data_IF_007023514167
#
_entry.id   IF_007023514167
#
_cell.length_a   1.000
_cell.length_b   1.000
_cell.length_c   1.000
_cell.angle_alpha   90.00
_cell.angle_beta   90.00
_cell.angle_gamma   90.00
#
_symmetry.space_group_name_H-M   'P 1'
#
loop_
_entity.id
_entity.type
_entity.pdbx_description
1 polymer ?
#
# COMPACT_ATOMS: atom_id res chain seq x y z
N UNK A 1 -13.32 20.52 7.99
CA UNK A 1 -11.96 20.56 7.98
C UNK A 1 -12.12 22.48 8.75
N UNK A 2 -12.09 23.17 7.53
CA UNK A 2 -12.71 24.64 8.04
C UNK A 2 -13.40 25.35 9.13
N UNK A 3 -14.19 24.04 8.67
CA UNK A 3 -15.41 24.85 10.19
C UNK A 3 -15.16 24.63 11.22
N UNK A 4 -14.58 23.06 11.44
CA UNK A 4 -14.12 23.35 12.70
C UNK A 4 -12.86 24.05 13.25
N UNK A 5 -11.81 24.00 13.11
CA UNK A 5 -11.20 24.83 13.08
C UNK A 5 -11.31 26.22 13.61
N UNK A 6 -12.53 27.44 12.74
CA UNK A 6 -12.81 28.23 13.02
C UNK A 6 -13.29 28.68 13.87
N UNK A 7 -14.45 27.62 14.53
CA UNK A 7 -15.09 27.88 15.84
C UNK A 7 -14.39 26.69 16.85
N UNK A 8 -13.19 25.97 16.66
CA UNK A 8 -12.39 25.66 18.03
C UNK A 8 -10.91 25.60 17.56
N UNK A 9 -10.30 26.50 17.43
CA UNK A 9 -9.36 27.03 17.31
C UNK A 9 -8.37 26.84 18.80
N UNK A 10 -8.99 27.77 19.51
CA UNK A 10 -8.80 27.90 20.97
C UNK A 10 -8.67 26.51 21.75
N UNK A 11 -8.81 24.68 21.53
CA UNK A 11 -8.71 24.29 21.64
C UNK A 11 -7.60 23.48 21.79
N UNK A 12 -6.85 23.97 20.24
CA UNK A 12 -5.37 23.82 20.17
C UNK A 12 -4.33 24.49 19.86
N UNK A 13 -4.84 26.07 20.56
CA UNK A 13 -3.69 26.74 20.96
C UNK A 13 -3.45 27.42 19.41
N UNK A 14 -4.24 27.59 18.22
CA UNK A 14 -3.79 27.89 17.06
C UNK A 14 -4.23 29.27 17.33
N UNK A 15 -3.30 30.35 16.31
CA UNK A 15 -3.81 31.65 16.58
C UNK A 15 -4.92 32.00 15.17
N UNK A 16 -5.80 32.34 15.59
CA UNK A 16 -6.76 33.01 14.53
C UNK A 16 -6.68 33.79 13.71
N UNK A 17 -5.77 34.20 13.02
CA UNK A 17 -5.09 35.13 12.20
C UNK A 17 -4.34 34.20 11.36
N UNK A 18 -4.85 32.69 11.39
CA UNK A 18 -3.63 31.83 10.20
C UNK A 18 -4.59 31.98 9.04
N UNK A 19 -3.55 32.28 7.90
CA UNK A 19 -4.06 31.98 6.57
C UNK A 19 -3.47 30.23 6.03
N UNK A 20 -4.01 29.83 4.66
CA UNK A 20 -3.76 29.08 4.02
C UNK A 20 -2.66 29.34 2.73
N UNK A 21 -1.81 28.87 2.74
CA UNK A 21 -0.10 29.36 2.29
C UNK A 21 -0.79 28.60 0.63
N UNK A 22 -0.07 29.20 0.01
CA UNK A 22 -0.29 28.58 -1.67
C UNK A 22 0.80 27.74 -1.78
N UNK A 23 0.66 26.80 -2.84
CA UNK A 23 1.76 25.50 -3.36
C UNK A 23 3.07 26.15 -3.36
N UNK A 24 2.98 27.25 -3.85
CA UNK A 24 4.62 27.94 -4.66
C UNK A 24 5.64 28.42 -3.24
N UNK A 25 4.76 28.80 -1.88
CA UNK A 25 4.98 29.55 -0.89
C UNK A 25 5.70 27.80 -0.16
N UNK A 26 4.69 26.74 -0.07
CA UNK A 26 4.51 25.27 0.63
C UNK A 26 6.00 24.52 -0.02
N UNK A 27 6.29 25.08 -1.26
CA UNK A 27 7.14 23.96 -1.89
C UNK A 27 8.43 24.96 -1.39
N UNK A 28 8.79 26.03 -2.09
CA UNK A 28 9.84 26.24 -1.31
C UNK A 28 9.96 26.49 0.57
N UNK A 29 9.08 26.56 0.97
CA UNK A 29 9.31 26.22 2.58
C UNK A 29 9.56 24.72 2.99
N UNK A 30 9.57 23.88 2.03
CA UNK A 30 9.77 22.48 2.14
C UNK A 30 11.25 22.64 1.70
N UNK A 31 11.37 23.14 0.27
CA UNK A 31 12.63 23.18 -0.06
C UNK A 31 14.02 23.64 1.20
N UNK A 32 13.69 25.02 1.76
CA UNK A 32 14.59 25.33 2.85
C UNK A 32 14.72 24.30 3.88
N UNK A 33 13.63 24.03 4.29
CA UNK A 33 13.38 22.85 5.33
C UNK A 33 14.49 21.76 5.26
N UNK A 34 14.02 20.95 3.91
CA UNK A 34 15.11 19.75 3.45
C UNK A 34 16.46 20.07 3.77
N UNK A 35 16.66 21.37 3.06
CA UNK A 35 17.80 21.56 2.84
C UNK A 35 18.95 22.17 4.38
N UNK A 36 18.14 22.95 5.46
CA UNK A 36 18.83 23.04 6.33
C UNK A 36 19.15 21.46 7.22
N UNK A 37 17.63 20.73 6.77
CA UNK A 37 17.69 19.32 7.49
C UNK A 37 19.07 18.28 7.31
N UNK A 38 19.35 18.19 6.08
CA UNK A 38 20.65 17.80 5.47
C UNK A 38 21.96 18.17 5.31
N UNK A 39 21.90 19.99 5.93
CA UNK A 39 23.19 20.14 6.16
C UNK A 39 23.44 20.12 7.38
N UNK A 40 22.31 20.01 8.65
CA UNK A 40 22.85 19.41 9.97
C UNK A 40 23.23 17.84 10.14
N UNK A 41 22.47 17.19 9.08
CA UNK A 41 22.73 15.84 9.10
C UNK A 41 24.54 15.20 8.59
N UNK A 42 24.70 16.57 7.42
CA UNK A 42 26.24 15.99 7.16
C UNK A 42 27.20 16.60 8.09
N UNK A 43 26.73 17.72 8.75
CA UNK A 43 27.34 18.48 9.56
C UNK A 43 27.93 17.44 11.11
N UNK A 44 27.20 16.98 11.12
CA UNK A 44 27.24 15.75 12.27
C UNK A 44 27.86 14.59 12.19
N UNK A 45 28.07 14.31 10.81
CA UNK A 45 28.73 12.91 10.18
C UNK A 45 28.62 11.66 10.79
N UNK A 46 27.02 11.73 11.65
CA UNK A 46 26.68 10.04 12.13
C UNK A 46 26.92 9.06 10.88
N UNK A 47 27.65 8.02 11.52
CA UNK A 47 27.84 6.64 10.56
C UNK A 47 26.37 6.38 9.89
N UNK A 48 25.35 6.10 10.93
CA UNK A 48 24.05 6.09 10.40
C UNK A 48 23.41 6.91 8.82
N UNK A 49 23.53 8.08 8.92
CA UNK A 49 23.32 9.24 7.93
C UNK A 49 23.78 8.66 7.10
N UNK A 50 25.18 8.16 6.92
CA UNK A 50 26.60 7.95 5.68
C UNK A 50 26.05 6.79 5.23
N UNK A 51 25.69 5.72 5.95
CA UNK A 51 25.18 4.43 5.39
C UNK A 51 23.86 4.55 4.68
N UNK A 52 23.10 5.40 5.40
CA UNK A 52 22.07 6.02 4.37
C UNK A 52 22.02 6.70 2.96
N UNK A 53 23.12 7.59 3.07
CA UNK A 53 23.48 8.10 1.82
C UNK A 53 24.35 7.14 0.91
N UNK A 54 24.95 6.68 0.90
CA UNK A 54 25.64 5.39 0.63
C UNK A 54 24.61 4.61 -0.34
N UNK A 55 23.44 3.61 0.79
CA UNK A 55 22.64 3.00 0.06
C UNK A 55 21.69 3.24 -1.10
N UNK A 56 21.17 4.66 -0.69
CA UNK A 56 20.18 5.22 -1.45
C UNK A 56 20.74 6.56 -2.92
N UNK A 57 21.44 7.25 -2.35
CA UNK A 57 22.76 8.04 -3.44
C UNK A 57 23.63 8.06 -4.17
N UNK A 58 23.46 6.71 -4.64
CA UNK A 58 25.02 6.22 -5.04
C UNK A 58 25.01 7.31 -6.50
N UNK A 59 24.59 8.21 -6.39
CA UNK A 59 25.15 9.59 -7.96
C UNK A 59 25.57 10.67 -7.02
N UNK A 60 26.12 11.71 -7.88
CA UNK A 60 26.65 12.89 -6.78
C UNK A 60 25.37 14.13 -6.65
N UNK A 61 24.39 13.71 -6.35
CA UNK A 61 23.73 14.38 -5.49
C UNK A 61 22.42 13.38 -4.90
N UNK A 62 22.30 14.52 -3.84
CA UNK A 62 21.21 14.08 -2.47
C UNK A 62 19.94 14.39 -2.99
N UNK A 63 19.74 14.93 -3.94
CA UNK A 63 17.88 15.42 -4.02
C UNK A 63 16.95 14.45 -4.53
N UNK A 64 17.45 13.05 -4.89
CA UNK A 64 16.57 11.92 -4.34
C UNK A 64 16.11 11.73 -3.23
N UNK A 65 17.09 11.73 -2.33
CA UNK A 65 16.89 11.39 -1.26
C UNK A 65 15.43 12.36 -0.40
N UNK A 66 16.27 13.72 -1.01
CA UNK A 66 15.12 14.66 -0.30
C UNK A 66 13.29 14.04 -0.79
N UNK A 67 13.50 14.04 -1.80
CA UNK A 67 12.23 13.62 -2.84
C UNK A 67 11.52 12.00 -2.28
N UNK A 68 12.55 11.68 -1.95
CA UNK A 68 11.92 9.63 -0.75
C UNK A 68 11.59 10.55 0.82
N UNK A 69 12.40 11.52 1.42
CA UNK A 69 11.48 12.29 2.45
C UNK A 69 10.09 12.62 2.42
N UNK A 70 10.12 13.69 0.98
CA UNK A 70 8.53 14.25 0.89
C UNK A 70 7.62 13.40 0.37
N UNK A 71 7.98 12.31 -0.07
CA UNK A 71 6.75 10.96 -0.77
C UNK A 71 6.60 10.45 0.58
N UNK A 72 7.33 10.15 1.68
CA UNK A 72 7.59 8.93 2.74
C UNK A 72 6.68 10.41 3.80
N UNK A 73 6.87 11.65 3.61
CA UNK A 73 5.93 12.69 4.74
C UNK A 73 4.47 12.61 3.86
N UNK A 74 4.19 12.98 2.56
CA UNK A 74 3.10 12.91 2.08
C UNK A 74 2.52 11.98 2.20
N UNK A 75 2.84 10.65 1.93
CA UNK A 75 2.52 9.34 2.57
C UNK A 75 1.66 9.47 3.86
N UNK A 76 2.85 9.54 5.12
CA UNK A 76 2.20 9.41 6.56
C UNK A 76 1.60 10.56 6.56
N UNK A 77 1.06 11.99 5.96
CA UNK A 77 0.34 13.32 6.46
C UNK A 77 -1.37 12.63 5.60
N UNK A 78 -1.48 11.35 5.07
CA UNK A 78 -2.81 10.59 4.46
C UNK A 78 -2.96 9.70 5.64
N UNK A 79 -2.15 9.48 6.94
CA UNK A 79 -2.18 9.06 7.80
C UNK A 79 -3.01 9.89 9.17
N UNK A 80 -4.26 9.08 9.82
CA UNK A 80 -4.57 10.01 10.87
C UNK A 80 -3.77 10.22 12.46
N UNK A 81 -2.67 9.51 12.51
CA UNK A 81 -1.63 9.40 13.37
C UNK A 81 -0.33 8.90 12.15
N UNK A 82 0.48 10.23 11.86
CA UNK A 82 1.26 10.19 10.86
C UNK A 82 3.04 9.83 11.57
N UNK A 83 3.29 9.60 12.78
CA UNK A 83 4.10 9.45 13.73
C UNK A 83 4.31 7.85 13.87
N UNK A 84 2.62 7.56 14.39
CA UNK A 84 2.61 5.90 14.41
C UNK A 84 2.71 5.29 13.30
N UNK A 85 1.88 5.93 12.34
CA UNK A 85 2.46 4.88 10.73
C UNK A 85 3.49 4.99 10.01
N UNK A 86 4.45 6.06 10.54
CA UNK A 86 5.74 6.26 10.20
C UNK A 86 6.95 4.71 11.05
N UNK A 87 6.40 4.75 12.34
CA UNK A 87 7.14 3.82 13.02
C UNK A 87 6.09 2.75 12.93
N UNK A 88 5.03 1.86 12.23
CA UNK A 88 4.95 0.76 11.90
C UNK A 88 5.70 -0.02 10.36
N UNK A 89 6.15 1.68 9.74
CA UNK A 89 6.93 1.11 8.55
C UNK A 89 8.21 0.19 8.73
N UNK A 90 9.20 1.06 9.82
CA UNK A 90 9.74 0.44 10.48
C UNK A 90 9.73 -1.13 11.18
N UNK A 91 8.76 -1.16 12.09
CA UNK A 91 8.81 -2.25 12.82
C UNK A 91 8.44 -3.90 11.64
N UNK A 92 7.95 -3.40 10.60
CA UNK A 92 8.16 -4.86 9.63
C UNK A 92 9.08 -5.21 9.29
N UNK A 93 10.03 -4.86 9.41
CA UNK A 93 11.87 -5.25 9.04
C UNK A 93 12.50 -5.34 10.12
N UNK A 94 11.92 -5.22 11.85
CA UNK A 94 12.25 -6.08 13.30
C UNK A 94 11.90 -7.29 12.32
N UNK A 95 12.40 -8.42 11.77
CA UNK A 95 12.38 -9.71 12.00
C UNK A 95 12.16 -10.02 13.47
N UNK A 96 10.80 -11.14 13.49
CA UNK A 96 11.47 -12.10 15.07
C UNK A 96 11.85 -12.97 15.03
N UNK A 97 13.11 -13.07 15.91
CA UNK A 97 14.29 -13.96 15.58
C UNK A 97 13.46 -15.52 16.05
N UNK A 98 12.81 -15.95 16.18
CA UNK A 98 11.98 -17.22 16.14
C UNK A 98 11.01 -17.57 14.28
N UNK A 99 10.53 -16.49 14.13
CA UNK A 99 10.01 -16.70 13.00
C UNK A 99 10.49 -15.93 11.64
N UNK A 100 11.31 -15.64 12.18
CA UNK A 100 11.64 -14.82 10.69
C UNK A 100 10.94 -13.81 10.09
N UNK A 101 11.13 -14.01 8.36
CA UNK A 101 10.25 -13.78 7.36
C UNK A 101 8.48 -13.85 7.64
N UNK A 102 8.50 -15.19 8.12
CA UNK A 102 7.01 -16.01 8.07
C UNK A 102 6.07 -15.59 8.61
N UNK A 103 6.70 -14.78 10.56
CA UNK A 103 6.17 -13.64 11.29
C UNK A 103 5.70 -12.55 10.41
N UNK A 104 5.86 -12.04 9.70
CA UNK A 104 5.33 -10.84 8.72
C UNK A 104 3.99 -10.88 7.96
N UNK A 105 3.53 -9.73 7.68
CA UNK A 105 2.60 -9.44 6.93
C UNK A 105 3.06 -9.56 5.91
N UNK A 106 3.81 -9.49 4.98
CA UNK A 106 4.32 -9.59 3.85
C UNK A 106 4.12 -11.18 3.61
N UNK A 107 4.66 -11.75 4.54
CA UNK A 107 4.32 -13.47 3.73
C UNK A 107 3.07 -14.18 4.28
N UNK A 108 2.20 -13.61 4.89
CA UNK A 108 1.00 -13.71 5.08
C UNK A 108 0.59 -13.47 3.23
N UNK A 109 0.74 -12.10 2.86
CA UNK A 109 0.07 -11.89 1.32
C UNK A 109 0.51 -12.44 0.52
N UNK A 110 2.03 -12.14 0.56
CA UNK A 110 2.64 -13.43 -0.22
C UNK A 110 1.63 -15.16 -0.86
N UNK A 111 1.42 -15.62 0.07
CA UNK A 111 0.56 -16.99 0.48
C UNK A 111 -0.46 -16.54 0.26
N UNK A 112 -1.44 -15.57 0.17
CA UNK A 112 -2.50 -15.26 -0.20
C UNK A 112 -2.74 -15.15 -1.55
N UNK A 113 -2.16 -14.50 -2.42
CA UNK A 113 -1.86 -13.73 -3.65
C UNK A 113 -1.13 -15.41 -4.27
N UNK A 114 -0.39 -16.20 -3.89
CA UNK A 114 0.39 -17.41 -4.43
C UNK A 114 -1.39 -18.18 -4.28
N UNK A 115 -2.16 -18.41 -3.85
CA UNK A 115 -3.77 -18.78 -3.26
C UNK A 115 -4.34 -18.45 -4.29
N UNK A 116 -4.61 -17.60 -4.64
CA UNK A 116 -5.27 -16.51 -5.74
C UNK A 116 -4.59 -17.04 -7.42
N UNK A 117 -3.59 -16.82 -7.56
CA UNK A 117 -2.79 -16.99 -8.89
C UNK A 117 -3.11 -18.54 -9.06
N UNK A 118 -2.87 -19.65 -8.34
CA UNK A 118 -2.37 -21.21 -8.59
C UNK A 118 -4.06 -21.46 -8.67
N UNK A 119 -5.60 -20.91 -7.80
CA UNK A 119 -6.98 -20.89 -8.07
C UNK A 119 -7.04 -20.63 -9.60
N UNK A 120 -6.73 -19.28 -9.99
CA UNK A 120 -6.67 -18.70 -11.42
C UNK A 120 -6.16 -19.64 -12.35
N UNK A 121 -5.18 -20.42 -12.21
CA UNK A 121 -4.59 -21.21 -13.24
C UNK A 121 -5.49 -22.36 -13.34
N UNK A 122 -5.54 -22.81 -12.33
CA UNK A 122 -6.52 -24.31 -12.14
C UNK A 122 -7.94 -24.07 -13.03
N UNK A 123 -8.62 -22.94 -12.78
CA UNK A 123 -9.77 -22.50 -13.78
C UNK A 123 -9.57 -22.11 -15.04
N UNK A 124 -8.74 -21.18 -14.91
CA UNK A 124 -8.38 -21.51 -16.53
C UNK A 124 -8.01 -23.02 -17.43
N UNK A 125 -7.07 -23.61 -17.00
CA UNK A 125 -7.03 -24.69 -17.36
C UNK A 125 -7.66 -26.00 -17.22
N UNK A 126 -8.78 -25.88 -16.60
CA UNK A 126 -10.00 -26.43 -16.12
C UNK A 126 -11.44 -26.36 -17.51
N UNK A 127 -11.52 -24.87 -18.21
CA UNK A 127 -11.95 -24.22 -18.88
C UNK A 127 -11.97 -25.12 -20.32
N UNK A 128 -9.87 -24.60 -20.27
CA UNK A 128 -9.72 -24.92 -21.69
C UNK A 128 -9.72 -26.27 -22.19
N UNK A 129 -10.05 -27.19 -20.56
CA UNK A 129 -10.04 -29.02 -20.98
C UNK A 129 -11.36 -28.91 -21.28
N UNK A 130 -12.35 -28.26 -20.72
CA UNK A 130 -13.53 -28.57 -21.12
C UNK A 130 -13.67 -28.17 -22.12
N UNK A 131 -13.34 -27.27 -22.38
CA UNK A 131 -13.46 -26.77 -24.10
C UNK A 131 -12.78 -27.77 -25.13
N UNK A 132 -12.08 -28.28 -24.92
CA UNK A 132 -11.15 -29.49 -25.85
C UNK A 132 -12.02 -30.29 -25.96
N UNK A 133 -13.22 -30.70 -25.33
CA UNK A 133 -13.67 -31.76 -24.67
C UNK A 133 -15.46 -31.41 -25.91
N UNK A 134 -15.81 -30.37 -26.52
CA UNK A 134 -16.24 -29.98 -27.32
C UNK A 134 -16.94 -30.95 -28.47
N UNK A 135 -17.49 -30.87 -28.97
CA UNK A 135 -17.75 -31.76 -30.04
C UNK A 135 -16.77 -30.95 -31.38
N UNK A 136 -16.27 -30.13 -31.62
CA UNK A 136 -15.54 -29.16 -32.61
C UNK A 136 -14.09 -28.96 -31.83
N UNK A 137 -13.93 -29.43 -30.41
CA UNK A 137 -12.52 -29.19 -29.74
C UNK A 137 -11.89 -29.84 -30.15
N UNK A 138 -10.31 -29.13 -29.75
CA UNK A 138 -9.09 -29.55 -30.04
C UNK A 138 -8.81 -30.84 -28.98
N UNK A 139 -9.05 -31.78 -29.22
CA UNK A 139 -9.16 -33.23 -28.19
C UNK A 139 -8.15 -33.30 -28.05
N UNK A 140 -7.12 -33.38 -29.12
CA UNK A 140 -5.59 -33.26 -28.97
C UNK A 140 -4.86 -32.81 -28.39
N UNK A 141 -5.08 -31.76 -27.69
CA UNK A 141 -4.82 -30.85 -26.77
C UNK A 141 -4.84 -31.16 -25.24
N UNK A 142 -5.85 -32.23 -24.66
CA UNK A 142 -6.26 -32.69 -23.32
C UNK A 142 -4.75 -33.39 -22.69
N UNK A 143 -4.08 -34.36 -23.50
CA UNK A 143 -3.13 -34.72 -22.77
C UNK A 143 -1.95 -33.64 -21.92
N UNK A 144 -1.74 -32.74 -23.01
CA UNK A 144 -1.08 -31.79 -22.23
C UNK A 144 -1.35 -30.79 -21.25
N UNK A 145 -2.95 -30.73 -21.52
CA UNK A 145 -3.64 -29.92 -20.38
C UNK A 145 -3.88 -30.35 -19.08
N UNK A 146 -3.86 -31.98 -18.99
CA UNK A 146 -3.71 -32.43 -18.05
C UNK A 146 -2.77 -33.05 -17.09
N UNK A 147 -1.29 -32.48 -18.11
CA UNK A 147 -0.09 -33.06 -17.40
C UNK A 147 0.09 -31.06 -16.89
N UNK A 148 -0.30 -29.94 -16.91
CA UNK A 148 -0.41 -28.61 -16.98
C UNK A 148 -0.89 -28.85 -15.45
N UNK A 149 -2.16 -29.63 -15.26
CA UNK A 149 -3.37 -29.63 -14.34
C UNK A 149 -2.56 -30.33 -13.25
N UNK A 150 -1.99 -31.35 -13.36
CA UNK A 150 -1.03 -32.21 -12.24
C UNK A 150 0.15 -31.66 -11.84
N UNK A 151 0.72 -30.71 -12.85
CA UNK A 151 1.50 -29.35 -12.04
C UNK A 151 0.99 -28.83 -11.19
N UNK A 152 -0.07 -27.93 -11.57
CA UNK A 152 -0.60 -26.75 -11.06
C UNK A 152 -1.39 -27.39 -9.35
N UNK A 153 -2.10 -28.79 -9.56
CA UNK A 153 -2.28 -29.06 -8.36
C UNK A 153 -0.72 -29.42 -7.04
N UNK A 154 0.09 -30.28 -7.65
CA UNK A 154 1.66 -29.84 -7.35
C UNK A 154 1.55 -28.46 -6.40
N UNK A 155 1.64 -27.38 -7.40
CA UNK A 155 2.15 -26.67 -6.56
C UNK A 155 1.11 -25.83 -5.74
N UNK A 156 -0.60 -26.09 -5.90
CA UNK A 156 -1.13 -26.11 -5.12
C UNK A 156 -0.87 -26.42 -3.49
N UNK A 157 -0.59 -28.19 -3.48
CA UNK A 157 -0.20 -28.89 -2.41
C UNK A 157 1.20 -28.00 -1.59
N UNK A 158 2.06 -27.43 -2.26
CA UNK A 158 3.30 -26.98 -1.86
C UNK A 158 2.14 -25.30 -0.79
N UNK A 159 2.04 -24.62 -1.97
CA UNK A 159 1.12 -23.56 -1.13
C UNK A 159 0.18 -23.91 0.43
N UNK A 160 -0.59 -24.83 0.20
CA UNK A 160 -0.86 -25.34 1.61
C UNK A 160 0.43 -26.04 2.76
N UNK A 161 1.22 -26.24 2.43
CA UNK A 161 2.41 -26.91 3.63
C UNK A 161 3.41 -25.20 3.65
N UNK A 162 2.95 -24.42 2.95
CA UNK A 162 3.35 -22.74 3.20
C UNK A 162 5.17 -22.79 3.39
N UNK A 163 5.77 -23.69 2.40
CA UNK A 163 7.18 -24.34 2.13
C UNK A 163 7.92 -23.13 1.29
N UNK A 164 8.52 -22.09 1.09
CA UNK A 164 8.67 -20.79 0.37
C UNK A 164 9.60 -21.77 -0.98
N UNK A 165 10.70 -22.04 0.23
CA UNK A 165 12.13 -22.39 -1.01
C UNK A 165 11.29 -23.41 -1.86
N UNK A 166 11.02 -24.95 -1.66
CA UNK A 166 10.19 -25.84 -2.32
C UNK A 166 9.32 -24.89 -3.73
N UNK A 167 8.42 -24.18 -3.04
CA UNK A 167 7.86 -23.34 -3.90
C UNK A 167 8.20 -22.66 -4.77
N UNK A 168 9.39 -21.75 -4.84
CA UNK A 168 10.22 -21.19 -5.69
C UNK A 168 11.12 -21.79 -6.50
N UNK A 169 11.72 -23.35 -5.95
CA UNK A 169 12.28 -23.95 -7.10
C UNK A 169 11.62 -24.67 -7.79
N UNK A 170 10.07 -24.91 -7.22
CA UNK A 170 9.09 -25.40 -8.71
C UNK A 170 9.12 -24.83 -9.68
N UNK A 171 8.55 -23.23 -9.06
CA UNK A 171 8.16 -22.20 -10.20
C UNK A 171 9.24 -21.86 -10.97
N UNK A 172 10.66 -21.89 -10.64
CA UNK A 172 11.84 -21.64 -11.07
C UNK A 172 11.85 -23.00 -12.65
N UNK A 173 11.68 -24.50 -11.82
CA UNK A 173 11.94 -25.45 -13.02
C UNK A 173 10.35 -25.54 -13.56
N UNK A 174 9.44 -24.95 -13.75
CA UNK A 174 8.05 -24.73 -14.30
C UNK A 174 8.61 -25.41 -15.93
N UNK A 175 7.94 -26.64 -16.26
CA UNK A 175 8.12 -27.54 -17.84
C UNK A 175 6.53 -27.74 -18.32
N UNK A 176 5.92 -26.92 -19.31
CA UNK A 176 4.87 -27.16 -19.32
C UNK A 176 4.65 -28.07 -20.48
N UNK A 177 4.11 -29.04 -20.98
CA UNK A 177 4.01 -30.15 -21.99
C UNK A 177 3.62 -29.81 -23.12
N UNK A 178 4.44 -30.08 -24.29
CA UNK A 178 3.76 -29.38 -25.74
C UNK A 178 2.46 -29.74 -25.93
N UNK A 179 1.95 -28.89 -26.62
CA UNK A 179 0.73 -28.88 -27.76
C UNK A 179 0.67 -30.08 -28.53
N UNK A 180 -0.30 -30.75 -28.92
CA UNK A 180 0.13 -31.53 -30.03
C UNK A 180 0.09 -31.02 -31.14
N UNK A 181 1.05 -31.46 -32.37
CA UNK A 181 1.45 -30.51 -33.69
C UNK A 181 0.81 -31.10 -34.81
N UNK A 182 -0.21 -32.53 -34.20
CA UNK A 182 -0.94 -33.23 -35.58
C UNK A 182 -2.30 -32.40 -35.78
N UNK A 183 -2.17 -32.50 -36.96
CA UNK A 183 -3.76 -32.06 -37.95
C UNK A 183 -4.33 -32.62 -37.03
N UNK A 184 -5.88 -31.73 -37.05
CA UNK A 184 -7.10 -31.83 -35.99
C UNK A 184 -7.88 -31.81 -37.53
N UNK A 185 -9.07 -32.34 -38.17
CA UNK A 185 -9.77 -32.44 -38.98
C UNK A 185 -11.10 -32.16 -38.27
N UNK A 186 -11.66 -31.22 -38.91
CA UNK A 186 -13.29 -31.44 -37.94
C UNK A 186 -13.07 -29.92 -37.31
N UNK A 187 -12.30 -29.82 -36.30
CA UNK A 187 -12.15 -28.84 -34.81
C UNK A 187 -11.93 -27.42 -35.64
N UNK A 188 -12.64 -26.49 -35.09
CA UNK A 188 -13.11 -24.65 -34.69
C UNK A 188 -11.68 -24.23 -34.46
N UNK A 189 -10.84 -24.01 -35.74
CA UNK A 189 -9.90 -22.73 -35.33
C UNK A 189 -9.70 -21.63 -34.21
N UNK A 190 -11.80 -21.55 -33.89
CA UNK A 190 -11.98 -20.38 -32.83
C UNK A 190 -11.61 -21.10 -31.12
N UNK A 191 -12.02 -22.22 -30.80
CA UNK A 191 -12.10 -23.15 -29.78
C UNK A 191 -10.81 -23.38 -29.78
N UNK A 192 -9.66 -23.60 -31.06
CA UNK A 192 -8.15 -24.17 -30.52
C UNK A 192 -7.42 -22.46 -30.10
N UNK A 193 -8.03 -21.57 -30.91
CA UNK A 193 -7.43 -20.68 -30.69
C UNK A 193 -7.61 -20.12 -28.65
N UNK A 194 -8.75 -19.68 -28.73
CA UNK A 194 -9.64 -20.12 -27.04
C UNK A 194 -8.48 -21.14 -26.18
N UNK A 195 -8.18 -22.22 -25.87
CA UNK A 195 -7.47 -22.90 -25.12
C UNK A 195 -6.39 -22.54 -25.15
N UNK A 196 -5.70 -21.90 -26.46
CA UNK A 196 -4.79 -21.79 -26.34
C UNK A 196 -4.23 -20.45 -25.41
N UNK A 197 -5.35 -19.51 -25.53
CA UNK A 197 -4.99 -18.47 -24.96
C UNK A 197 -5.22 -18.12 -23.79
N UNK A 198 -6.56 -19.43 -23.43
CA UNK A 198 -6.70 -19.56 -21.35
C UNK A 198 -5.33 -20.80 -21.02
N UNK A 199 -4.82 -21.10 -22.06
CA UNK A 199 -3.35 -21.88 -21.09
C UNK A 199 -2.11 -20.90 -21.28
N UNK A 200 -2.23 -20.08 -21.77
CA UNK A 200 -1.34 -19.28 -22.27
C UNK A 200 -1.32 -18.39 -20.60
N UNK A 201 -2.48 -17.36 -20.63
CA UNK A 201 -2.39 -16.61 -19.67
C UNK A 201 -2.73 -17.76 -17.94
N UNK A 202 -2.61 -19.11 -17.86
CA UNK A 202 -2.13 -20.22 -16.91
C UNK A 202 -1.09 -19.55 -16.86
N UNK A 203 -0.06 -19.98 -17.89
CA UNK A 203 1.20 -19.98 -17.70
C UNK A 203 1.79 -18.81 -17.17
N UNK A 204 1.10 -17.43 -17.77
CA UNK A 204 1.98 -16.28 -17.14
C UNK A 204 1.50 -16.02 -15.82
N UNK A 205 0.62 -16.46 -15.51
CA UNK A 205 0.20 -16.23 -13.93
C UNK A 205 1.08 -17.45 -12.93
N UNK A 206 1.17 -18.45 -13.71
CA UNK A 206 2.45 -18.86 -12.62
C UNK A 206 3.80 -18.13 -12.74
N UNK A 207 4.21 -18.33 -14.12
CA UNK A 207 5.38 -17.21 -14.54
C UNK A 207 5.38 -15.97 -13.70
N UNK A 208 4.57 -14.81 -13.44
CA UNK A 208 4.60 -14.09 -12.89
C UNK A 208 4.44 -14.05 -11.00
N UNK A 209 4.03 -15.65 -10.67
CA UNK A 209 3.78 -15.33 -9.27
C UNK A 209 5.83 -15.78 -9.11
N UNK A 210 6.08 -16.76 -9.54
CA UNK A 210 7.83 -17.09 -9.32
C UNK A 210 8.36 -15.62 -9.17
N UNK A 211 8.95 -14.78 -10.30
CA UNK A 211 9.41 -13.50 -11.22
C UNK A 211 9.07 -12.90 -9.44
N UNK A 212 7.56 -12.39 -9.38
CA UNK A 212 7.38 -11.38 -8.40
C UNK A 212 7.58 -11.83 -6.86
N UNK A 213 7.22 -13.05 -6.45
CA UNK A 213 7.00 -13.23 -5.23
C UNK A 213 7.83 -14.75 -4.60
N UNK A 214 8.62 -15.43 -5.85
CA UNK A 214 9.65 -16.46 -5.32
C UNK A 214 10.36 -16.37 -5.78
N UNK A 215 11.32 -15.28 -5.98
CA UNK A 215 12.50 -15.09 -6.84
C UNK A 215 13.54 -15.12 -6.27
N UNK A 216 13.69 -15.63 -5.24
CA UNK A 216 15.19 -16.03 -3.79
C UNK A 216 14.89 -17.29 -3.56
N UNK A 217 16.02 -17.29 -2.17
CA UNK A 217 15.68 -18.55 -1.23
C UNK A 217 15.04 -17.56 0.39
N UNK A 218 14.48 -18.12 1.03
CA UNK A 218 14.09 -17.80 2.24
C UNK A 218 15.50 -17.29 3.26
N UNK A 219 16.48 -17.60 3.01
CA UNK A 219 17.41 -17.13 4.27
C UNK A 219 17.71 -16.05 3.18
N UNK A 220 18.19 -15.82 2.11
CA UNK A 220 18.60 -14.36 1.10
C UNK A 220 17.94 -13.49 1.64
N UNK A 221 16.33 -13.88 1.44
CA UNK A 221 15.21 -12.70 1.75
C UNK A 221 15.49 -12.15 2.93
N UNK A 222 15.73 -12.89 4.21
CA UNK A 222 15.82 -12.36 5.25
C UNK A 222 16.72 -11.88 5.96
N UNK A 223 18.19 -12.22 5.14
CA UNK A 223 19.06 -11.17 5.24
C UNK A 223 19.33 -10.39 4.39
N UNK A 224 18.60 -9.98 3.30
CA UNK A 224 17.98 -8.68 2.69
C UNK A 224 17.26 -7.94 3.61
N UNK A 225 16.14 -8.36 4.04
CA UNK A 225 14.97 -7.60 4.68
C UNK A 225 15.40 -7.13 5.84
N UNK A 226 16.59 -7.80 6.89
CA UNK A 226 17.20 -7.40 8.26
C UNK A 226 18.23 -6.26 7.32
N UNK A 227 18.99 -6.34 6.34
CA UNK A 227 20.16 -5.11 6.37
C UNK A 227 19.40 -3.94 5.52
N UNK A 228 17.63 -3.81 5.05
CA UNK A 228 17.25 -2.83 4.41
C UNK A 228 16.67 -2.01 5.69
N UNK A 229 16.67 -2.53 7.25
CA UNK A 229 15.53 -2.12 8.51
C UNK A 229 16.69 -0.63 8.74
N UNK A 230 18.11 -0.58 9.23
CA UNK A 230 19.03 0.66 9.41
C UNK A 230 18.48 1.85 8.36
N UNK A 231 18.63 1.61 7.09
CA UNK A 231 18.51 2.67 6.05
C UNK A 231 16.75 3.28 5.97
N UNK A 232 16.30 2.39 6.64
CA UNK A 232 14.70 2.45 6.59
C UNK A 232 14.30 3.48 7.99
N UNK A 233 15.06 3.00 8.84
CA UNK A 233 15.31 3.60 10.08
C UNK A 233 15.53 5.20 9.78
N UNK A 234 16.32 5.20 9.22
CA UNK A 234 16.83 6.48 8.96
C UNK A 234 16.44 7.62 8.09
N UNK A 235 15.54 7.03 7.20
CA UNK A 235 14.74 7.71 6.03
C UNK A 235 13.41 8.17 7.43
N UNK A 236 12.61 6.85 8.05
CA UNK A 236 11.54 7.23 8.80
C UNK A 236 12.14 8.44 10.06
N UNK A 237 13.32 8.62 10.28
CA UNK A 237 14.09 9.51 10.92
C UNK A 237 14.06 10.65 10.36
N UNK A 238 14.28 11.03 9.14
CA UNK A 238 14.75 12.04 8.66
C UNK A 238 12.70 13.13 8.33
N UNK A 239 12.46 12.04 7.79
CA UNK A 239 11.27 12.61 7.65
C UNK A 239 10.21 12.97 8.57
N UNK A 240 10.56 12.67 10.06
CA UNK A 240 10.26 12.75 11.24
C UNK A 240 10.46 14.17 11.92
N UNK A 241 11.81 14.62 11.58
CA UNK A 241 12.62 15.32 11.71
C UNK A 241 12.11 16.74 10.63
N UNK A 242 12.01 16.32 9.34
CA UNK A 242 11.46 17.08 8.43
C UNK A 242 9.98 17.54 9.01
N UNK A 243 9.24 16.78 8.87
CA UNK A 243 7.66 17.22 9.55
C UNK A 243 7.63 18.12 10.51
N UNK A 244 8.61 17.90 12.13
CA UNK A 244 8.03 18.86 13.17
C UNK A 244 9.01 20.48 12.75
N UNK A 245 10.18 20.29 11.80
CA UNK A 245 10.48 21.47 11.31
C UNK A 245 10.09 22.69 10.64
N UNK A 246 9.06 21.36 9.18
CA UNK A 246 8.20 22.04 8.51
C UNK A 246 7.19 22.54 9.42
N UNK A 247 6.74 21.75 10.27
CA UNK A 247 4.89 22.52 10.71
C UNK A 247 5.54 23.80 12.01
N UNK A 248 6.91 23.72 12.43
CA UNK A 248 7.56 24.93 13.03
C UNK A 248 7.57 26.06 11.99
N UNK A 249 8.00 25.77 11.32
CA UNK A 249 8.32 27.27 9.87
C UNK A 249 6.95 27.45 9.67
N UNK A 250 5.69 26.73 9.11
CA UNK A 250 4.51 27.11 9.20
C UNK A 250 3.66 27.93 10.25
N UNK A 251 4.25 27.04 11.38
CA UNK A 251 3.49 28.14 12.80
C UNK A 251 4.51 29.48 12.69
N UNK A 252 5.58 29.76 12.40
CA UNK A 252 6.61 30.84 12.69
C UNK A 252 5.98 32.01 11.80
N UNK A 253 5.29 31.52 10.15
CA UNK A 253 4.52 32.05 9.31
C UNK A 253 3.26 32.45 9.44
N UNK A 254 2.90 31.53 10.46
CA UNK A 254 1.47 31.78 10.74
C UNK A 254 0.25 31.03 9.38
N UNK A 255 0.75 30.32 8.89
CA UNK A 255 0.31 29.22 7.72
C UNK A 255 0.29 28.02 7.86
N UNK A 256 -0.98 27.79 7.28
CA UNK A 256 -1.26 25.99 7.03
C UNK A 256 -1.48 25.51 5.91
N UNK A 257 -1.44 24.58 5.60
CA UNK A 257 -2.01 23.81 4.26
C UNK A 257 -3.17 22.89 4.63
N UNK A 258 -3.41 22.42 3.27
CA UNK A 258 -4.71 21.61 3.64
C UNK A 258 -4.57 20.13 4.40
N UNK A 259 -3.68 19.66 4.47
CA UNK A 259 -2.99 18.59 5.58
C UNK A 259 -3.07 18.99 6.95
N UNK A 260 -2.82 20.29 7.06
CA UNK A 260 -2.43 20.48 8.74
C UNK A 260 -3.77 20.83 9.28
N UNK A 261 -5.29 21.50 7.92
CA UNK A 261 -6.30 21.46 8.54
C UNK A 261 -7.23 20.38 8.87
N UNK A 262 -6.73 19.55 8.07
CA UNK A 262 -7.40 18.21 8.14
C UNK A 262 -7.26 17.48 9.62
N UNK A 263 -5.54 17.26 10.01
CA UNK A 263 -5.08 17.06 11.35
C UNK A 263 -5.43 17.70 12.66
N UNK A 264 -5.43 18.93 12.22
CA UNK A 264 -6.15 20.01 13.67
C UNK A 264 -7.28 19.81 13.74
N UNK A 265 -8.17 19.51 12.58
CA UNK A 265 -9.99 19.09 12.87
C UNK A 265 -10.06 17.56 13.41
N UNK A 266 -8.80 16.91 13.10
CA UNK A 266 -8.84 15.33 13.88
C UNK A 266 -8.06 15.83 15.36
N UNK A 267 -7.52 16.46 15.86
CA UNK A 267 -7.05 16.70 17.16
C UNK A 267 -7.83 17.60 17.76
N UNK A 268 -8.98 18.60 17.50
CA UNK A 268 -10.35 18.82 17.87
C UNK A 268 -11.04 17.90 18.18
N UNK A 269 -11.67 17.08 17.19
CA UNK A 269 -12.50 15.75 16.81
C UNK A 269 -12.26 15.03 18.23
N UNK A 270 -11.06 14.78 18.20
CA UNK A 270 -10.58 13.49 19.10
C UNK A 270 -9.83 13.48 20.12
N UNK A 271 -9.71 13.14 21.17
CA UNK A 271 -9.15 12.87 21.98
C UNK A 271 -8.24 11.44 22.75
N UNK A 272 -7.03 11.64 22.96
CA UNK A 272 -6.32 10.35 23.00
C UNK A 272 -6.80 9.60 24.69
N UNK A 273 -7.26 8.63 24.82
CA UNK A 273 -7.89 7.99 26.18
C UNK A 273 -6.81 6.41 25.94
N UNK A 274 -5.65 6.72 26.98
CA UNK A 274 -4.67 5.33 27.13
C UNK A 274 -4.12 5.14 25.20
N UNK A 275 -4.21 4.00 24.61
CA UNK A 275 -4.29 3.57 23.05
C UNK A 275 -5.53 3.97 21.94
N UNK A 276 -6.21 4.43 22.56
CA UNK A 276 -7.25 4.66 21.55
C UNK A 276 -7.90 6.37 21.84
N UNK A 277 -8.72 6.57 20.76
CA UNK A 277 -9.12 7.81 20.08
C UNK A 277 -10.22 7.57 20.50
N UNK A 278 -11.54 8.83 21.27
CA UNK A 278 -12.73 9.11 21.16
C UNK A 278 -13.13 10.25 21.12
N UNK A 279 -14.11 10.68 20.72
CA UNK A 279 -15.12 11.87 20.41
C UNK A 279 -14.65 13.17 21.40
N UNK A 280 -13.90 13.82 21.05
CA UNK A 280 -14.45 15.23 22.09
C UNK A 280 -15.72 15.47 22.06
N UNK A 281 -15.64 16.78 23.33
CA UNK A 281 -17.01 17.51 23.26
C UNK A 281 -17.23 17.73 22.03
N UNK A 282 -16.74 18.52 21.44
CA UNK A 282 -16.76 19.10 19.95
C UNK A 282 -17.37 18.49 18.64
N UNK A 283 -16.54 17.36 18.83
CA UNK A 283 -17.23 16.40 17.88
C UNK A 283 -19.05 16.13 18.37
N UNK A 284 -19.20 15.66 19.81
CA UNK A 284 -20.45 15.32 20.13
C UNK A 284 -21.45 16.43 19.66
N UNK A 285 -21.05 17.92 20.35
CA UNK A 285 -21.96 18.45 19.79
C UNK A 285 -22.45 18.61 18.55
N UNK A 286 -21.33 18.37 16.91
CA UNK A 286 -21.45 18.27 15.59
C UNK A 286 -21.95 17.54 15.29
N UNK A 287 -21.90 16.39 15.68
CA UNK A 287 -22.73 14.79 15.82
C UNK A 287 -24.43 15.32 15.92
N UNK A 288 -24.55 15.78 17.25
CA UNK A 288 -25.81 16.42 17.52
C UNK A 288 -26.66 17.35 16.43
N UNK A 289 -25.74 18.68 15.68
CA UNK A 289 -25.76 19.56 15.00
C UNK A 289 -26.82 18.98 13.59
N UNK A 290 -25.96 17.73 13.22
CA UNK A 290 -25.81 17.48 11.71
C UNK A 290 -27.14 16.42 11.47
N UNK A 291 -28.04 16.84 11.00
CA UNK A 291 -29.47 15.43 10.87
C UNK A 291 -28.40 14.30 9.85
N UNK A 292 -27.70 14.52 8.84
CA UNK A 292 -27.30 14.18 7.90
C UNK A 292 -25.86 14.31 7.39
N UNK A 293 -25.23 13.50 6.72
CA UNK A 293 -23.59 14.28 6.15
C UNK A 293 -23.57 12.83 4.99
N UNK A 294 -23.81 13.58 4.15
CA UNK A 294 -23.66 13.57 2.82
C UNK A 294 -22.13 13.33 2.21
N UNK A 295 -21.81 12.19 1.09
CA UNK A 295 -20.21 12.36 0.95
C UNK A 295 -20.33 11.77 -0.61
N UNK A 296 -20.21 12.60 -1.36
CA UNK A 296 -19.70 12.38 -2.73
C UNK A 296 -18.64 12.01 -3.14
N UNK A 297 -18.25 11.35 -4.35
CA UNK A 297 -17.16 10.72 -4.89
C UNK A 297 -16.37 10.24 -3.62
N UNK A 298 -16.78 9.34 -2.98
CA UNK A 298 -16.28 8.61 -1.23
C UNK A 298 -15.37 8.01 -2.21
N UNK A 299 -15.08 7.34 -3.52
CA UNK A 299 -13.58 6.95 -3.30
C UNK A 299 -12.02 7.17 -3.85
N UNK A 300 -12.54 9.20 -3.47
CA UNK A 300 -11.38 10.09 -3.61
C UNK A 300 -11.20 10.17 -2.48
N UNK A 301 -11.73 9.51 -1.45
CA UNK A 301 -11.04 10.08 0.06
C UNK A 301 -10.36 9.29 0.74
N UNK A 302 -9.14 9.88 1.86
CA UNK A 302 -8.41 9.40 2.28
C UNK A 302 -8.82 8.98 4.01
N UNK A 303 -7.55 8.36 4.20
CA UNK A 303 -8.84 7.64 5.48
C UNK A 303 -8.63 8.94 6.96
N UNK A 304 -7.89 10.04 7.02
CA UNK A 304 -8.07 11.22 7.60
C UNK A 304 -9.98 11.97 7.41
N UNK A 305 -10.04 11.57 5.97
CA UNK A 305 -11.06 12.04 5.86
C UNK A 305 -12.72 11.60 6.26
N UNK A 306 -12.10 10.35 5.98
CA UNK A 306 -13.28 8.99 6.49
C UNK A 306 -13.74 8.55 8.38
N UNK A 307 -12.28 9.33 8.95
CA UNK A 307 -12.49 9.36 10.61
C UNK A 307 -12.70 10.31 10.81
N UNK A 308 -12.69 11.80 10.01
CA UNK A 308 -13.33 13.19 10.14
C UNK A 308 -14.92 13.07 9.74
N UNK A 309 -15.17 12.77 9.07
CA UNK A 309 -17.02 12.42 8.67
C UNK A 309 -17.17 10.92 9.72
N UNK A 310 -16.75 10.08 9.94
CA UNK A 310 -17.63 9.50 11.11
C UNK A 310 -17.66 10.18 12.46
N UNK A 311 -16.38 10.91 12.65
CA UNK A 311 -16.51 11.43 13.84
C UNK A 311 -17.46 12.97 14.49
N UNK A 312 -17.76 13.67 13.45
CA UNK A 312 -18.95 14.45 13.29
C UNK A 312 -20.38 13.85 12.88
N UNK A 313 -20.55 12.31 12.44
CA UNK A 313 -21.55 11.69 12.23
C UNK A 313 -22.07 11.47 13.19
N UNK A 314 -23.36 10.77 13.53
CA UNK A 314 -24.00 10.28 14.62
C UNK A 314 -23.64 8.65 14.60
N UNK A 315 -22.54 8.10 14.11
CA UNK A 315 -22.32 6.98 13.77
C UNK A 315 -21.71 6.63 15.30
N UNK A 316 -20.97 7.78 16.15
CA UNK A 316 -20.54 7.21 17.37
C UNK A 316 -21.54 6.98 18.32
N UNK A 317 -22.90 7.59 17.98
CA UNK A 317 -23.77 7.65 18.61
C UNK A 317 -25.37 6.04 18.12
N UNK A 318 -24.26 5.38 17.85
CA UNK A 318 -25.70 4.25 16.75
C UNK A 318 -26.61 4.52 15.76
N UNK A 319 -26.22 6.32 15.30
CA UNK A 319 -27.48 6.92 14.49
C UNK A 319 -27.07 6.85 13.05
N UNK A 320 -27.57 6.34 12.22
CA UNK A 320 -27.60 6.22 10.69
C UNK A 320 -27.47 6.98 9.64
N UNK A 321 -26.76 8.23 10.02
CA UNK A 321 -27.07 9.46 9.59
C UNK A 321 -25.90 9.74 8.77
N UNK A 322 -24.73 9.05 8.10
CA UNK A 322 -24.05 9.15 6.86
C UNK A 322 -24.39 8.51 5.44
N UNK A 323 -24.57 9.11 4.26
CA UNK A 323 -24.73 8.94 2.97
C UNK A 323 -23.30 8.92 2.20
N UNK A 324 -23.25 8.03 1.88
CA UNK A 324 -21.80 7.96 0.82
C UNK A 324 -21.50 7.39 -0.50
N UNK A 325 -21.87 8.39 -1.38
CA UNK A 325 -21.97 7.88 -3.21
C UNK A 325 -20.25 7.58 -3.19
N UNK A 326 -20.22 6.82 -4.29
CA UNK A 326 -18.97 6.86 -5.21
C UNK A 326 -18.51 5.55 -6.06
N UNK A 327 -18.03 5.39 -6.92
CA UNK A 327 -17.52 4.61 -7.85
C UNK A 327 -15.88 3.98 -7.78
N UNK A 328 -15.87 2.92 -7.07
CA UNK A 328 -14.31 2.64 -7.06
C UNK A 328 -14.04 2.28 -8.55
N UNK A 329 -14.40 2.56 -9.95
CA UNK A 329 -13.70 2.05 -11.00
C UNK A 329 -13.51 3.46 -11.54
N UNK A 330 -14.32 4.57 -11.04
CA UNK A 330 -13.66 6.24 -11.11
C UNK A 330 -12.63 6.62 -10.36
N UNK A 331 -11.83 5.88 -9.41
CA UNK A 331 -11.50 6.20 -8.55
C UNK A 331 -9.91 6.70 -9.48
N UNK A 332 -9.00 7.88 -9.41
CA UNK A 332 -8.19 8.44 -10.37
C UNK A 332 -7.37 9.11 -9.45
N UNK A 333 -7.39 9.53 -7.90
CA UNK A 333 -6.91 9.95 -6.91
C UNK A 333 -6.26 9.34 -6.29
N UNK A 334 -5.95 8.07 -6.47
CA UNK A 334 -5.08 6.65 -5.89
C UNK A 334 -3.17 7.33 -4.99
N UNK A 335 -2.98 8.05 -6.46
CA UNK A 335 -1.64 8.89 -5.65
C UNK A 335 -1.30 9.61 -4.81
N UNK A 336 -2.97 10.22 -4.46
CA UNK A 336 -3.38 10.96 -3.04
C UNK A 336 -3.39 9.89 -1.76
N UNK A 337 -3.27 8.59 -1.66
CA UNK A 337 -3.75 7.67 -0.84
C UNK A 337 -5.07 7.73 -0.81
N UNK A 338 -5.96 7.77 -1.53
CA UNK A 338 -7.27 7.49 -1.57
C UNK A 338 -7.68 5.68 -1.69
N UNK A 339 -9.01 5.76 -0.78
CA UNK A 339 -8.99 4.44 -0.48
C UNK A 339 -10.29 3.67 -0.62
N UNK A 340 -10.60 3.60 -1.61
CA UNK A 340 -11.75 3.25 -2.90
C UNK A 340 -12.53 2.17 -2.37
#
# INVERSE_FOLDING_TARGET
CAYVIRNYFHLIGLDPGYRTADEGELKLLQEDVLKELFEDHYAERKADFTAFVECYAPGKTDEGLKEHVLELYNAAMSNPWPEKWLDSCVENYHLDPEKGLEGTRWFRYLWEAADCALKEAEELTETAMKTCQLQDGPELYLEALEKDMILIRQLKQLSVKRDYDEMAQNLRDLKFARLSSKKMEGVSEQLKNLVKALREDAKDNLKELGIRYFYGNLAELTELTEASAPPLEMLVKLTKDFAERFQAKKREKNVLDFSDMEHFALDILLKKEGETYVPSQAARELSEKYDEVLLDEYQDSNLVQEILMQTVSGWVNERKNIFMVGDVKQSIYRFRLARP
#
